data_IF_708660903342
#
_entry.id   IF_708660903342
#
_cell.length_a   1.000
_cell.length_b   1.000
_cell.length_c   1.000
_cell.angle_alpha   90.00
_cell.angle_beta   90.00
_cell.angle_gamma   90.00
#
_symmetry.space_group_name_H-M   'P 1'
#
loop_
_entity.id
_entity.type
_entity.pdbx_description
1 polymer ?
#
# COMPACT_ATOMS: atom_id res chain seq x y z
N UNK A 1 6.17 17.64 47.26
CA UNK A 1 6.41 16.37 46.31
C UNK A 1 5.94 16.26 44.74
N UNK A 2 6.59 16.64 43.68
CA UNK A 2 5.56 16.47 42.74
C UNK A 2 5.27 15.57 42.49
N UNK A 3 4.02 14.91 41.80
CA UNK A 3 3.44 13.53 41.47
C UNK A 3 3.75 13.74 39.88
N UNK A 4 4.83 13.19 39.41
CA UNK A 4 5.13 12.78 37.87
C UNK A 4 4.14 11.61 37.60
N UNK A 5 2.91 11.83 37.11
CA UNK A 5 2.13 10.95 36.91
C UNK A 5 2.64 10.36 35.41
N UNK A 6 3.20 9.34 35.22
CA UNK A 6 3.14 8.71 33.74
C UNK A 6 2.09 8.95 33.26
N UNK A 7 1.85 9.33 32.19
CA UNK A 7 0.50 9.52 31.16
C UNK A 7 0.50 8.10 30.15
N UNK A 8 0.58 7.22 30.68
CA UNK A 8 0.08 6.14 30.09
C UNK A 8 -0.98 6.10 29.45
N UNK A 9 -1.54 6.79 27.77
CA UNK A 9 -2.85 6.52 26.82
C UNK A 9 -3.38 5.44 27.17
N UNK A 10 -4.66 5.00 27.64
CA UNK A 10 -4.83 3.34 27.39
C UNK A 10 -5.59 3.57 25.99
N UNK A 11 -5.60 2.77 24.96
CA UNK A 11 -6.72 2.70 23.90
C UNK A 11 -7.35 2.57 24.57
N UNK A 12 -8.22 3.52 24.75
CA UNK A 12 -9.96 2.84 25.25
C UNK A 12 -10.93 2.27 24.23
N UNK A 13 -10.76 2.70 22.83
CA UNK A 13 -11.10 2.02 21.94
C UNK A 13 -10.26 1.95 20.21
N UNK A 14 -10.79 0.73 20.28
CA UNK A 14 -10.18 0.18 18.71
C UNK A 14 -10.42 1.35 17.10
N UNK A 15 -9.44 2.16 16.76
CA UNK A 15 -9.86 3.29 15.69
C UNK A 15 -10.29 2.62 14.23
N UNK A 16 -11.58 2.08 14.41
CA UNK A 16 -12.59 1.57 13.00
C UNK A 16 -12.33 2.31 11.69
N UNK A 17 -12.42 3.69 11.89
CA UNK A 17 -12.26 4.71 10.82
C UNK A 17 -10.75 3.94 10.09
N UNK A 18 -9.74 4.57 11.06
CA UNK A 18 -8.30 4.50 10.07
C UNK A 18 -8.05 2.69 9.87
N UNK A 19 -8.65 1.70 10.37
CA UNK A 19 -8.81 0.35 9.91
C UNK A 19 -9.31 0.26 8.26
N UNK A 20 -10.58 0.87 8.60
CA UNK A 20 -11.11 0.62 7.20
C UNK A 20 -10.24 1.43 6.34
N UNK A 21 -10.27 2.69 6.16
CA UNK A 21 -9.29 3.85 5.48
C UNK A 21 -7.74 2.24 5.02
N UNK A 22 -6.72 1.97 5.83
CA UNK A 22 -6.19 0.86 5.75
C UNK A 22 -6.50 -0.03 5.17
N UNK A 23 -7.53 -0.91 5.22
CA UNK A 23 -8.11 -1.74 4.17
C UNK A 23 -8.44 -1.45 3.31
N UNK A 24 -8.59 -0.70 2.87
CA UNK A 24 -9.27 0.15 1.58
C UNK A 24 -8.18 0.24 0.68
N UNK A 25 -6.89 0.93 1.41
CA UNK A 25 -5.19 1.18 0.78
C UNK A 25 -5.10 0.24 0.00
N UNK A 26 -5.12 -0.91 1.07
CA UNK A 26 -4.23 -2.33 1.04
C UNK A 26 -5.00 -2.73 -0.34
N UNK A 27 -6.51 -3.41 -0.59
CA UNK A 27 -7.15 -3.84 -1.03
C UNK A 27 -7.11 -3.16 -2.99
N UNK A 28 -7.09 -1.79 -2.81
CA UNK A 28 -6.54 -0.87 -3.77
C UNK A 28 -5.26 -0.99 -4.35
N UNK A 29 -4.07 -0.82 -3.75
CA UNK A 29 -3.48 -1.25 -3.70
C UNK A 29 -2.79 -2.99 -4.21
N UNK A 30 -3.42 -3.95 -3.89
CA UNK A 30 -3.17 -5.26 -4.67
C UNK A 30 -4.18 -4.98 -6.01
N UNK A 31 -5.11 -4.68 -5.93
CA UNK A 31 -5.72 -4.48 -7.41
C UNK A 31 -5.20 -4.14 -8.38
N UNK A 32 -4.48 -2.55 -8.39
CA UNK A 32 -3.42 -1.87 -9.17
C UNK A 32 -1.95 -2.96 -9.36
N UNK A 33 -1.64 -3.65 -8.67
CA UNK A 33 -0.43 -4.52 -8.64
C UNK A 33 -0.93 -5.69 -9.20
N UNK A 34 -1.62 -6.41 -9.21
CA UNK A 34 -2.32 -7.28 -9.80
C UNK A 34 -3.14 -7.41 -10.68
N UNK A 35 -4.45 -6.31 -10.82
CA UNK A 35 -5.23 -6.67 -11.86
C UNK A 35 -5.07 -5.27 -12.69
N UNK A 36 -5.12 -4.51 -12.80
CA UNK A 36 -4.84 -2.70 -13.29
C UNK A 36 -4.02 -2.89 -14.46
N UNK A 37 -3.01 -3.96 -14.92
CA UNK A 37 -2.19 -4.17 -16.34
C UNK A 37 -2.26 -3.00 -17.05
N UNK A 38 -1.72 -1.72 -16.11
CA UNK A 38 -1.49 -0.36 -17.00
C UNK A 38 -3.00 0.37 -17.25
N UNK A 39 -3.84 -0.29 -16.62
CA UNK A 39 -5.49 1.09 -17.24
C UNK A 39 -5.19 2.27 -16.58
N UNK A 40 -5.06 2.09 -15.86
CA UNK A 40 -4.72 3.58 -15.02
C UNK A 40 -3.97 4.48 -15.23
N UNK A 41 -2.26 3.82 -15.70
CA UNK A 41 -1.26 4.70 -15.99
C UNK A 41 -1.53 5.07 -17.56
N UNK A 42 -2.77 4.16 -18.49
CA UNK A 42 -2.58 4.45 -19.81
C UNK A 42 -3.32 6.05 -20.19
N UNK A 43 -3.86 6.42 -19.15
CA UNK A 43 -4.77 8.02 -19.29
C UNK A 43 -3.82 8.62 -19.27
N UNK A 44 -2.43 8.62 -19.05
CA UNK A 44 -1.50 9.08 -19.29
C UNK A 44 -0.21 8.54 -20.17
N UNK A 45 0.11 7.40 -20.60
CA UNK A 45 1.32 6.55 -21.12
C UNK A 45 0.57 6.41 -22.19
N UNK A 46 -0.87 6.43 -22.20
CA UNK A 46 -1.28 5.64 -24.23
C UNK A 46 -1.03 4.05 -23.67
N UNK A 47 -0.56 3.80 -24.81
CA UNK A 47 -0.87 2.30 -25.11
C UNK A 47 0.58 1.41 -24.48
N UNK A 48 1.64 2.18 -24.28
CA UNK A 48 2.66 2.12 -23.47
C UNK A 48 3.08 1.43 -21.96
N UNK A 49 1.29 2.01 -21.46
CA UNK A 49 1.22 1.51 -20.16
C UNK A 49 0.70 0.20 -19.74
N UNK A 50 0.30 -0.60 -21.25
CA UNK A 50 -0.25 -1.87 -21.06
C UNK A 50 1.12 -2.81 -20.87
N UNK A 51 2.19 -2.65 -22.00
CA UNK A 51 3.49 -3.11 -22.51
C UNK A 51 4.25 -2.84 -20.95
N UNK A 52 5.16 -1.77 -20.21
CA UNK A 52 5.53 -1.39 -19.48
C UNK A 52 5.00 -1.73 -18.25
N UNK A 53 4.15 -1.84 -18.13
CA UNK A 53 3.02 -2.39 -16.57
C UNK A 53 3.75 -1.81 -15.38
N UNK A 54 4.30 -0.14 -15.60
CA UNK A 54 5.53 -0.06 -14.83
C UNK A 54 4.97 -0.03 -13.34
N UNK A 55 4.02 -0.08 -12.68
CA UNK A 55 3.35 -0.30 -11.56
C UNK A 55 3.96 -1.66 -10.71
N UNK A 56 3.68 -2.88 -11.88
CA UNK A 56 3.71 -4.26 -11.58
C UNK A 56 5.20 -4.26 -11.34
N UNK A 57 6.03 -4.18 -12.47
CA UNK A 57 7.35 -4.16 -12.79
C UNK A 57 8.12 -3.28 -11.91
N UNK A 58 7.87 -2.39 -10.93
CA UNK A 58 8.26 -1.75 -9.88
C UNK A 58 7.77 -2.31 -8.46
N UNK A 59 6.56 -2.45 -8.50
CA UNK A 59 5.69 -3.81 -7.24
C UNK A 59 6.80 -5.06 -6.85
N UNK A 60 6.91 -5.62 -8.26
CA UNK A 60 8.12 -6.64 -8.39
C UNK A 60 9.68 -6.46 -7.60
N UNK A 61 10.03 -5.40 -8.30
CA UNK A 61 11.47 -5.00 -7.65
C UNK A 61 11.72 -4.61 -6.45
N UNK A 62 11.02 -3.38 -5.91
CA UNK A 62 10.76 -3.64 -4.81
C UNK A 62 10.73 -4.89 -3.44
N UNK A 63 9.86 -6.41 -4.34
CA UNK A 63 9.95 -6.89 -3.52
C UNK A 63 11.17 -8.06 -3.85
N UNK A 64 11.87 -8.32 -4.78
CA UNK A 64 13.05 -8.14 -4.82
C UNK A 64 13.90 -7.56 -4.05
N UNK A 65 14.26 -6.31 -3.75
CA UNK A 65 15.10 -5.40 -3.02
C UNK A 65 14.46 -5.70 -1.60
N UNK A 66 13.03 -6.47 -1.39
CA UNK A 66 13.18 -7.12 0.03
C UNK A 66 13.64 -8.25 0.82
N UNK A 67 14.04 -8.66 -0.43
CA UNK A 67 14.77 -9.90 -0.66
C UNK A 67 14.01 -11.62 -0.89
N UNK A 68 12.67 -10.91 -0.76
CA UNK A 68 11.53 -12.29 -1.61
C UNK A 68 11.77 -13.00 -2.52
N UNK A 69 11.99 -13.79 -2.93
CA UNK A 69 11.89 -14.74 -3.83
C UNK A 69 10.82 -14.50 -5.37
N UNK A 70 11.30 -14.62 -6.16
CA UNK A 70 10.52 -14.86 -7.17
C UNK A 70 10.84 -16.20 -8.75
N UNK A 71 10.29 -16.09 -9.16
CA UNK A 71 10.13 -17.21 -10.58
C UNK A 71 10.84 -16.49 -12.13
#
# INVERSE_FOLDING_TARGET
>A
MSSNKLTTRSLSTTPIFAIVVLAFVFIFGLFIVGYDQGHIFSVVQGEQAFVDQFLHEFSHDLRHAAGFPCH
#
